data_IF_459404517763
#
_entry.id   IF_459404517763
#
_cell.length_a   1.000
_cell.length_b   1.000
_cell.length_c   1.000
_cell.angle_alpha   90.00
_cell.angle_beta   90.00
_cell.angle_gamma   90.00
#
_symmetry.space_group_name_H-M   'P 1'
#
loop_
_entity.id
_entity.type
_entity.pdbx_description
1 polymer ?
#
# COMPACT_ATOMS: atom_id res chain seq x y z
N UNK A 1 -44.07 65.98 -25.90
CA UNK A 1 -42.94 64.52 -25.70
C UNK A 1 -44.01 64.29 -24.35
N UNK A 2 -44.61 63.24 -24.57
CA UNK A 2 -45.74 62.52 -23.69
C UNK A 2 -44.57 62.36 -22.29
N UNK A 3 -45.21 62.67 -21.29
CA UNK A 3 -44.48 62.19 -19.72
C UNK A 3 -44.11 60.66 -19.42
N UNK A 4 -45.40 60.05 -20.05
CA UNK A 4 -44.66 58.30 -20.02
C UNK A 4 -44.10 57.60 -21.18
N UNK A 5 -43.33 58.42 -21.85
CA UNK A 5 -43.11 57.58 -22.95
C UNK A 5 -41.25 57.04 -22.41
N UNK A 6 -41.55 55.58 -22.24
CA UNK A 6 -40.44 55.18 -21.83
C UNK A 6 -39.05 55.13 -22.92
N UNK A 7 -38.25 55.71 -22.80
CA UNK A 7 -37.14 54.95 -23.86
C UNK A 7 -36.94 53.62 -24.52
N UNK A 8 -36.80 53.20 -25.55
CA UNK A 8 -36.71 51.74 -26.35
C UNK A 8 -35.07 51.56 -25.91
N UNK A 9 -34.35 51.02 -24.53
CA UNK A 9 -32.91 50.70 -24.45
C UNK A 9 -32.50 49.47 -24.87
N UNK A 10 -33.73 48.80 -26.02
CA UNK A 10 -33.60 47.02 -26.35
C UNK A 10 -32.15 47.36 -27.04
N UNK A 11 -31.24 48.49 -27.70
CA UNK A 11 -29.66 48.21 -28.09
C UNK A 11 -28.86 48.79 -27.17
N UNK A 12 -29.47 48.87 -26.19
CA UNK A 12 -28.23 49.10 -25.12
C UNK A 12 -27.33 48.31 -24.47
N UNK A 13 -27.71 46.99 -24.55
CA UNK A 13 -26.87 45.82 -24.49
C UNK A 13 -26.44 44.43 -25.00
N UNK A 14 -26.70 44.98 -26.46
CA UNK A 14 -26.46 44.11 -27.90
C UNK A 14 -26.30 42.72 -27.39
N UNK A 15 -27.31 41.97 -27.73
CA UNK A 15 -27.69 40.18 -27.44
C UNK A 15 -26.28 39.86 -28.10
N UNK A 16 -25.70 39.07 -27.30
CA UNK A 16 -24.52 37.98 -28.05
C UNK A 16 -24.86 37.55 -29.11
N UNK A 17 -24.22 37.65 -30.39
CA UNK A 17 -24.73 37.02 -31.69
C UNK A 17 -24.68 35.41 -31.51
N UNK A 18 -24.97 34.63 -31.85
CA UNK A 18 -25.08 33.27 -31.96
C UNK A 18 -23.32 32.73 -32.35
N UNK A 19 -22.62 33.33 -33.29
CA UNK A 19 -21.34 33.37 -33.28
C UNK A 19 -20.05 33.67 -32.06
N UNK A 20 -21.01 34.51 -31.65
CA UNK A 20 -19.78 35.44 -30.13
C UNK A 20 -20.33 33.90 -29.08
N UNK A 21 -21.60 33.28 -28.88
CA UNK A 21 -21.95 32.57 -27.72
C UNK A 21 -21.24 31.01 -28.65
N UNK A 22 -21.51 30.60 -29.77
CA UNK A 22 -20.79 29.21 -30.06
C UNK A 22 -19.38 29.43 -29.45
N UNK A 23 -18.59 30.41 -30.24
CA UNK A 23 -17.23 30.62 -30.26
C UNK A 23 -16.89 30.50 -28.22
N UNK A 24 -17.69 30.90 -27.49
CA UNK A 24 -17.26 30.55 -25.85
C UNK A 24 -17.66 29.76 -25.30
N UNK A 25 -18.60 29.03 -26.28
CA UNK A 25 -18.95 27.46 -25.33
C UNK A 25 -17.36 26.77 -26.11
N UNK A 26 -17.16 27.04 -27.31
CA UNK A 26 -15.92 26.09 -28.11
C UNK A 26 -14.68 26.83 -27.10
N UNK A 27 -14.67 27.63 -26.56
CA UNK A 27 -13.33 28.10 -25.67
C UNK A 27 -13.45 27.17 -24.13
N UNK A 28 -14.64 27.13 -23.50
CA UNK A 28 -15.00 26.62 -22.30
C UNK A 28 -14.75 24.93 -22.58
N UNK A 29 -15.24 24.46 -23.33
CA UNK A 29 -15.08 23.06 -23.92
C UNK A 29 -13.86 22.44 -24.30
N UNK A 30 -12.87 23.22 -24.71
CA UNK A 30 -11.48 23.29 -24.93
C UNK A 30 -9.95 23.32 -23.46
N UNK A 31 -11.01 24.26 -22.14
CA UNK A 31 -10.32 24.23 -21.33
C UNK A 31 -10.72 23.21 -20.48
N UNK A 32 -12.10 22.89 -20.68
CA UNK A 32 -12.71 21.83 -19.75
C UNK A 32 -11.74 20.05 -20.71
N UNK A 33 -11.63 20.14 -21.74
CA UNK A 33 -10.49 19.00 -22.16
C UNK A 33 -9.08 19.56 -21.85
N UNK A 34 -8.32 20.34 -21.76
CA UNK A 34 -7.43 20.34 -21.01
C UNK A 34 -7.07 19.87 -19.78
N UNK A 35 -8.05 20.48 -19.07
CA UNK A 35 -8.26 19.93 -17.09
C UNK A 35 -8.13 18.63 -17.42
N UNK A 36 -9.33 17.70 -18.25
CA UNK A 36 -9.26 16.45 -17.77
C UNK A 36 -8.16 15.83 -18.23
N UNK A 37 -7.37 16.14 -19.66
CA UNK A 37 -6.19 15.59 -19.66
C UNK A 37 -4.89 15.53 -18.59
N UNK A 38 -5.18 16.85 -17.77
CA UNK A 38 -4.18 17.09 -16.92
C UNK A 38 -4.38 16.08 -15.65
N UNK A 39 -5.97 15.71 -15.46
CA UNK A 39 -6.77 14.67 -14.28
C UNK A 39 -6.13 13.35 -14.90
N UNK A 40 -6.02 13.04 -15.97
CA UNK A 40 -5.44 11.69 -16.64
C UNK A 40 -4.44 11.32 -16.53
N UNK A 41 -3.44 12.30 -16.61
CA UNK A 41 -1.96 12.35 -16.47
C UNK A 41 -1.59 12.12 -15.01
N UNK A 42 -2.17 13.20 -13.96
CA UNK A 42 -2.10 12.43 -12.62
C UNK A 42 -2.40 11.33 -12.23
N UNK A 43 -3.35 10.96 -12.80
CA UNK A 43 -3.88 9.57 -12.22
C UNK A 43 -3.49 8.43 -12.88
N UNK A 44 -2.71 8.75 -14.25
CA UNK A 44 -1.65 7.51 -15.06
C UNK A 44 -0.35 7.60 -13.52
N UNK A 45 0.25 8.72 -13.68
CA UNK A 45 1.58 8.37 -12.76
C UNK A 45 1.27 8.20 -11.24
N UNK A 46 -0.31 8.67 -10.47
CA UNK A 46 -0.29 7.88 -9.47
C UNK A 46 -0.30 6.26 -9.53
N UNK A 47 -1.03 5.57 -10.40
CA UNK A 47 -1.28 4.59 -10.74
C UNK A 47 0.48 3.78 -10.94
N UNK A 48 1.06 4.28 -11.88
CA UNK A 48 2.33 3.83 -11.89
C UNK A 48 3.13 3.90 -10.34
N UNK A 49 3.35 4.99 -9.59
CA UNK A 49 3.65 4.78 -8.42
C UNK A 49 3.17 3.84 -7.79
N UNK A 50 1.80 3.60 -7.44
CA UNK A 50 1.34 2.64 -6.75
C UNK A 50 1.77 1.56 -7.27
N UNK A 51 1.74 1.02 -8.35
CA UNK A 51 2.26 -0.23 -8.97
C UNK A 51 3.51 -0.55 -8.59
N UNK A 52 4.25 0.71 -8.68
CA UNK A 52 6.15 0.29 -8.30
C UNK A 52 5.80 0.18 -6.62
N UNK A 53 5.56 0.49 -5.64
CA UNK A 53 5.24 0.46 -4.24
C UNK A 53 5.04 -1.12 -3.85
N UNK A 54 3.52 -1.62 -5.07
CA UNK A 54 3.29 -2.40 -4.73
C UNK A 54 4.25 -3.75 -5.00
N UNK A 55 4.94 -3.77 -5.82
CA UNK A 55 5.88 -4.35 -6.51
C UNK A 55 6.87 -4.29 -5.34
N UNK A 56 7.96 -3.47 -4.70
CA UNK A 56 8.68 -3.35 -3.68
C UNK A 56 7.87 -3.95 -2.62
N UNK A 57 7.11 -3.65 -2.06
CA UNK A 57 6.17 -4.43 -0.84
C UNK A 57 6.08 -6.22 -0.86
N UNK A 58 5.76 -6.80 -2.33
CA UNK A 58 5.52 -8.10 -2.77
C UNK A 58 6.95 -8.25 -2.52
N UNK A 59 8.12 -8.14 -2.75
CA UNK A 59 9.29 -8.37 -2.62
C UNK A 59 9.74 -8.69 -1.72
N UNK A 60 9.78 -7.34 -0.63
CA UNK A 60 9.94 -6.96 1.04
C UNK A 60 9.31 -8.70 1.59
N UNK A 61 7.73 -8.38 1.16
CA UNK A 61 7.12 -9.86 1.63
C UNK A 61 7.25 -11.17 1.46
N UNK A 62 8.37 -11.49 0.09
CA UNK A 62 8.85 -12.62 0.12
C UNK A 62 9.93 -12.93 0.99
N UNK A 63 11.08 -12.08 1.17
CA UNK A 63 12.12 -11.87 1.81
C UNK A 63 11.69 -12.16 3.35
N UNK A 64 10.67 -11.85 3.99
CA UNK A 64 10.37 -11.63 5.12
C UNK A 64 9.54 -13.26 5.82
N UNK A 65 8.79 -13.76 4.66
CA UNK A 65 8.64 -14.93 4.54
C UNK A 65 9.71 -15.94 4.79
N UNK A 66 10.82 -16.00 3.88
CA UNK A 66 11.90 -17.04 3.75
C UNK A 66 12.60 -16.60 5.10
N UNK A 67 12.92 -15.32 5.21
CA UNK A 67 13.34 -15.41 6.94
C UNK A 67 12.96 -16.17 7.83
N UNK A 68 11.40 -15.82 8.04
CA UNK A 68 10.35 -16.78 9.17
C UNK A 68 10.83 -17.86 8.75
N UNK A 69 10.59 -18.77 7.47
CA UNK A 69 10.60 -20.11 7.49
C UNK A 69 11.95 -20.64 7.77
N UNK A 70 13.43 -19.70 7.76
CA UNK A 70 14.13 -20.26 8.26
C UNK A 70 14.86 -20.31 9.56
N UNK A 71 14.18 -19.38 10.21
CA UNK A 71 14.09 -18.84 11.54
C UNK A 71 12.96 -20.15 12.41
N UNK A 72 11.98 -20.66 12.21
CA UNK A 72 11.48 -21.54 12.14
C UNK A 72 11.94 -22.89 11.99
N UNK A 73 13.05 -23.29 11.34
CA UNK A 73 13.76 -24.44 10.93
C UNK A 73 14.90 -24.28 11.88
N UNK A 74 15.51 -23.20 12.62
CA UNK A 74 16.59 -23.33 13.11
C UNK A 74 15.84 -23.68 14.49
N UNK A 75 14.62 -23.20 14.65
CA UNK A 75 14.29 -23.16 16.26
C UNK A 75 13.78 -24.59 16.53
N UNK A 76 13.41 -25.35 15.00
CA UNK A 76 13.18 -26.90 15.44
C UNK A 76 14.43 -27.69 15.70
N UNK A 77 15.54 -27.06 15.10
CA UNK A 77 16.79 -27.99 15.13
C UNK A 77 17.36 -27.72 16.24
N UNK A 78 17.28 -26.31 16.85
CA UNK A 78 17.33 -26.00 18.37
C UNK A 78 16.65 -26.70 19.64
N UNK A 79 15.51 -27.40 19.41
CA UNK A 79 14.07 -27.72 19.84
C UNK A 79 14.80 -28.98 19.95
N UNK A 80 14.99 -29.45 18.93
CA UNK A 80 15.68 -31.10 18.68
C UNK A 80 16.66 -31.42 19.47
N UNK A 81 17.93 -30.64 19.48
CA UNK A 81 19.17 -30.88 20.53
C UNK A 81 18.83 -30.49 22.11
N UNK A 82 17.79 -29.90 22.21
CA UNK A 82 17.40 -29.39 23.19
C UNK A 82 16.98 -30.93 24.32
N UNK A 83 15.91 -31.63 23.45
CA UNK A 83 15.40 -32.70 23.93
C UNK A 83 16.64 -33.70 24.23
N UNK A 84 17.53 -33.59 22.82
CA UNK A 84 18.28 -35.06 23.02
C UNK A 84 19.24 -34.81 24.21
N UNK A 85 19.79 -33.10 24.39
CA UNK A 85 20.49 -33.23 25.77
C UNK A 85 19.91 -33.57 26.72
N UNK A 86 18.37 -33.02 27.27
CA UNK A 86 17.76 -33.37 28.19
C UNK A 86 17.77 -34.82 28.61
N UNK A 87 17.74 -35.69 27.56
CA UNK A 87 17.56 -37.35 27.72
C UNK A 87 19.14 -37.56 28.14
N UNK A 88 20.18 -37.05 27.70
CA UNK A 88 21.31 -37.44 28.20
C UNK A 88 21.61 -37.11 29.69
N UNK A 89 21.11 -36.12 29.95
CA UNK A 89 21.33 -35.81 31.32
C UNK A 89 20.30 -36.61 32.47
N UNK A 90 19.34 -36.75 31.91
CA UNK A 90 18.41 -37.95 32.96
C UNK A 90 19.10 -39.36 33.05
N UNK A 91 19.86 -39.44 31.49
CA UNK A 91 20.53 -40.88 31.60
C UNK A 91 21.95 -40.79 32.57
N UNK A 92 22.46 -39.54 32.59
CA UNK A 92 23.61 -39.07 33.46
C UNK A 92 23.03 -39.38 34.94
N UNK A 93 22.25 -38.73 35.52
CA UNK A 93 21.23 -38.96 36.92
C UNK A 93 21.28 -40.08 36.80
N UNK A 94 20.72 -41.16 36.42
CA UNK A 94 20.78 -42.31 36.88
C UNK A 94 21.48 -43.25 37.14
N UNK A 95 22.43 -43.04 36.24
CA UNK A 95 23.96 -43.96 36.36
C UNK A 95 24.89 -43.32 37.31
N UNK A 96 24.65 -42.20 37.85
CA UNK A 96 25.24 -41.79 39.39
C UNK A 96 24.80 -42.54 40.35
N UNK A 97 23.28 -42.39 40.43
CA UNK A 97 22.41 -43.34 41.46
C UNK A 97 22.90 -43.99 41.38
N UNK A 98 22.76 -44.92 40.60
CA UNK A 98 23.26 -46.60 40.10
C UNK A 98 25.22 -46.87 41.15
N UNK A 99 25.88 -45.80 40.56
CA UNK A 99 27.65 -45.96 41.38
C UNK A 99 27.23 -45.54 42.74
N UNK A 100 26.21 -44.50 43.13
CA UNK A 100 26.10 -44.40 44.51
C UNK A 100 25.96 -44.94 45.23
N UNK A 101 24.80 -45.77 44.94
CA UNK A 101 24.31 -47.11 44.83
C UNK A 101 25.19 -48.60 45.72
N UNK A 102 26.13 -48.70 44.62
CA UNK A 102 26.97 -49.72 44.38
C UNK A 102 28.15 -49.27 45.74
N UNK A 103 29.04 -48.00 45.66
CA UNK A 103 29.66 -47.71 46.39
C UNK A 103 29.39 -47.86 47.94
N UNK A 104 27.73 -47.57 48.31
CA UNK A 104 27.24 -47.62 49.70
C UNK A 104 27.29 -49.36 50.08
N UNK A 105 27.06 -50.17 49.28
CA UNK A 105 27.21 -51.58 49.28
C UNK A 105 27.98 -52.41 49.12
N UNK A 106 29.63 -51.97 48.76
CA UNK A 106 30.66 -52.73 48.77
C UNK A 106 31.70 -51.98 50.17
#
# INVERSE_FOLDING_TARGET
MDPYEIEDTSEWLGSPTRLETVKHYASMLEEDVQDLKRQLQAAKENISTLVEMNDQLSIELSKKRTWMANLEAETTDQLFKIRSLTLVLDQKERVILELQTFNLRG
#
